data_IF_012539322844
#
_entry.id   IF_012539322844
#
_cell.length_a   1.000
_cell.length_b   1.000
_cell.length_c   1.000
_cell.angle_alpha   90.00
_cell.angle_beta   90.00
_cell.angle_gamma   90.00
#
_symmetry.space_group_name_H-M   'P 1'
#
loop_
_entity.id
_entity.type
_entity.pdbx_description
1 polymer ?
#
# COMPACT_ATOMS: atom_id res chain seq x y z
N UNK A 1 2.56 -0.20 22.87
CA UNK A 1 2.88 -1.81 22.60
C UNK A 1 4.45 -1.54 22.00
N UNK A 2 3.95 -0.93 20.49
CA UNK A 2 5.21 -0.74 19.90
C UNK A 2 6.15 -0.44 20.52
N UNK A 3 6.78 0.57 20.75
CA UNK A 3 8.26 0.92 21.64
C UNK A 3 8.68 0.06 22.71
N UNK A 4 7.53 -0.98 22.90
CA UNK A 4 8.10 -1.94 24.01
C UNK A 4 8.73 -3.53 23.26
N UNK A 5 7.73 -2.99 21.65
CA UNK A 5 8.64 -4.88 21.18
C UNK A 5 9.44 -4.42 20.06
N UNK A 6 9.90 -3.09 19.98
CA UNK A 6 10.68 -2.31 19.14
C UNK A 6 10.17 -2.65 17.79
N UNK A 7 8.83 -2.55 17.47
CA UNK A 7 7.95 -2.36 16.45
C UNK A 7 7.98 -1.37 15.57
N UNK A 8 8.84 -1.53 14.23
CA UNK A 8 8.91 -0.19 13.32
C UNK A 8 7.13 0.06 12.91
N UNK A 9 6.89 1.32 13.19
CA UNK A 9 5.82 1.72 12.37
C UNK A 9 5.43 2.97 11.36
N UNK A 10 4.72 3.20 10.83
CA UNK A 10 4.83 4.37 9.44
C UNK A 10 3.00 4.83 9.69
N UNK A 11 3.11 5.71 9.01
CA UNK A 11 1.20 6.23 8.64
C UNK A 11 0.98 6.60 9.63
N UNK A 12 1.22 5.94 10.92
CA UNK A 12 0.16 7.07 12.30
C UNK A 12 1.32 6.73 13.35
N UNK A 13 1.46 7.45 14.58
CA UNK A 13 2.14 7.63 15.41
C UNK A 13 1.74 7.97 16.78
N UNK A 14 2.11 8.51 18.09
CA UNK A 14 1.78 9.00 19.20
C UNK A 14 1.39 10.01 19.27
N UNK A 15 1.51 10.65 18.11
CA UNK A 15 1.14 12.36 17.55
C UNK A 15 1.26 12.18 16.09
N UNK A 16 0.60 13.89 15.50
CA UNK A 16 0.92 14.34 14.44
C UNK A 16 2.53 14.06 14.04
N UNK A 17 3.49 14.83 14.58
CA UNK A 17 4.70 14.87 14.53
C UNK A 17 5.57 13.22 14.45
N UNK A 18 5.32 12.47 15.08
CA UNK A 18 5.61 11.21 15.30
C UNK A 18 4.95 10.37 13.67
N UNK A 19 3.97 10.48 13.36
CA UNK A 19 2.89 10.33 12.38
C UNK A 19 3.49 10.89 10.92
N UNK A 20 3.81 11.57 11.44
CA UNK A 20 4.70 12.53 9.69
C UNK A 20 5.98 12.09 9.79
N UNK A 21 6.34 11.10 9.80
CA UNK A 21 7.97 10.44 9.94
C UNK A 21 8.01 9.37 8.88
N UNK A 22 8.94 9.45 8.09
CA UNK A 22 9.57 8.41 7.21
C UNK A 22 10.34 6.95 8.11
N UNK A 23 10.08 5.86 8.13
CA UNK A 23 10.74 5.09 9.06
C UNK A 23 11.87 4.44 7.85
N UNK A 24 13.32 4.43 8.52
CA UNK A 24 14.62 4.02 7.98
C UNK A 24 14.87 2.56 8.30
N UNK A 25 14.59 1.79 7.41
CA UNK A 25 15.66 0.26 7.71
C UNK A 25 16.98 0.17 6.73
N UNK A 26 17.63 0.09 7.54
CA UNK A 26 18.85 -0.69 6.82
C UNK A 26 18.77 -2.24 7.04
N UNK A 27 18.98 -3.34 6.18
CA UNK A 27 18.97 -4.75 6.53
C UNK A 27 19.53 -5.06 5.10
N UNK A 28 20.47 -5.89 5.67
CA UNK A 28 21.48 -6.61 4.28
C UNK A 28 21.86 -5.71 3.26
N UNK A 29 22.53 -4.94 3.93
CA UNK A 29 22.80 -3.48 2.73
C UNK A 29 21.53 -3.07 2.17
N UNK A 30 20.88 -3.00 2.13
CA UNK A 30 19.41 -2.97 1.61
C UNK A 30 19.32 -1.19 2.42
N UNK A 31 18.69 -0.11 1.73
CA UNK A 31 18.53 1.09 2.72
C UNK A 31 16.53 1.31 2.26
N UNK A 32 16.21 0.84 2.77
CA UNK A 32 14.76 1.17 3.06
C UNK A 32 13.80 2.42 3.46
N UNK A 33 13.33 2.98 3.00
CA UNK A 33 12.25 4.17 3.80
C UNK A 33 10.96 3.59 3.32
N UNK A 34 9.76 3.64 4.46
CA UNK A 34 8.75 3.58 4.67
C UNK A 34 8.17 5.04 4.79
N UNK A 35 7.13 5.52 3.94
CA UNK A 35 6.30 6.58 4.18
C UNK A 35 4.52 6.52 3.82
N UNK A 36 3.97 6.81 4.80
CA UNK A 36 2.94 6.59 4.69
C UNK A 36 1.98 7.71 5.40
N UNK A 37 0.38 7.54 4.94
CA UNK A 37 -0.71 8.24 5.65
C UNK A 37 -2.17 8.00 5.00
N UNK A 38 -2.76 8.59 5.28
CA UNK A 38 -4.42 8.29 5.30
C UNK A 38 -5.06 9.48 4.28
N UNK A 39 -4.98 9.09 3.12
CA UNK A 39 -5.94 9.88 1.77
C UNK A 39 -7.12 10.38 1.87
N UNK A 40 -7.72 9.08 2.62
CA UNK A 40 -9.56 9.50 2.76
C UNK A 40 -9.39 10.41 3.69
N UNK A 41 -8.81 10.83 4.51
CA UNK A 41 -9.37 11.98 5.88
C UNK A 41 -10.31 11.44 6.66
N UNK A 42 -9.52 12.51 7.98
CA UNK A 42 -11.12 12.77 8.67
C UNK A 42 -11.31 11.20 9.68
N UNK A 43 -12.56 11.13 10.65
CA UNK A 43 -12.39 10.01 11.07
C UNK A 43 -12.13 10.05 12.35
N UNK A 44 -12.60 8.76 13.18
CA UNK A 44 -12.57 8.62 14.74
C UNK A 44 -10.80 7.92 15.07
N UNK A 45 -10.04 7.91 14.49
CA UNK A 45 -8.59 7.69 14.76
C UNK A 45 -7.32 8.63 13.91
N UNK A 46 -7.22 9.88 13.58
CA UNK A 46 -6.41 10.79 13.26
C UNK A 46 -5.73 11.99 14.53
N UNK A 47 -4.78 11.56 13.73
CA UNK A 47 -3.35 12.10 14.70
C UNK A 47 -3.47 13.60 14.96
N UNK A 48 -4.05 14.04 16.40
CA UNK A 48 -3.24 15.45 16.82
C UNK A 48 -2.19 15.85 17.05
N UNK A 49 -1.67 17.01 17.73
CA UNK A 49 -0.47 17.45 18.38
C UNK A 49 -0.40 16.51 19.75
N UNK A 50 -1.33 16.24 20.55
CA UNK A 50 -1.58 15.55 21.64
C UNK A 50 -2.31 14.09 21.29
N UNK A 51 -2.38 13.51 20.28
CA UNK A 51 -3.46 11.82 20.61
C UNK A 51 -2.77 11.19 19.22
N UNK A 52 -2.98 10.03 19.77
CA UNK A 52 -2.33 9.09 18.25
C UNK A 52 -3.25 8.66 17.14
N UNK A 53 -2.37 8.57 16.13
CA UNK A 53 -3.74 8.15 15.17
C UNK A 53 -3.00 8.00 14.06
N UNK A 54 -3.84 7.58 12.49
CA UNK A 54 -3.30 8.16 11.31
C UNK A 54 -3.49 9.13 11.13
N UNK A 55 -2.07 10.04 10.21
CA UNK A 55 -1.70 11.29 9.61
C UNK A 55 -2.48 11.33 8.49
N UNK A 56 -2.93 12.48 8.50
CA UNK A 56 -3.33 12.66 6.94
C UNK A 56 -2.28 12.55 5.94
N UNK A 57 -2.75 13.22 4.51
CA UNK A 57 -1.90 12.86 3.44
C UNK A 57 -1.14 14.33 3.31
N UNK A 58 -0.17 14.97 2.96
CA UNK A 58 0.29 15.94 2.86
C UNK A 58 1.40 15.81 1.95
N UNK A 59 1.06 15.82 0.08
CA UNK A 59 1.70 15.52 -0.74
C UNK A 59 2.91 16.05 -1.12
N UNK A 60 2.88 17.75 -0.77
CA UNK A 60 4.12 18.45 -1.43
C UNK A 60 5.10 17.79 -0.11
N UNK A 61 4.80 17.59 1.12
CA UNK A 61 6.05 16.97 2.09
C UNK A 61 6.13 15.95 1.84
N UNK A 62 5.58 14.75 1.06
CA UNK A 62 5.93 13.58 0.66
C UNK A 62 6.23 13.27 -0.55
N UNK A 63 5.86 14.03 -1.72
CA UNK A 63 7.47 14.14 -2.69
C UNK A 63 8.62 14.86 -2.43
N UNK A 64 8.33 15.77 -1.43
CA UNK A 64 9.89 16.27 -1.00
C UNK A 64 10.55 15.45 -0.19
N UNK A 65 10.09 14.85 0.76
CA UNK A 65 10.54 13.65 1.55
C UNK A 65 11.11 12.63 0.54
N UNK A 66 10.33 11.83 -0.54
CA UNK A 66 10.75 11.21 -1.24
C UNK A 66 12.17 10.96 -1.57
N UNK A 67 11.74 12.36 -2.46
CA UNK A 67 12.96 12.73 -3.16
C UNK A 67 14.38 12.98 -2.42
N UNK A 68 14.27 13.98 -1.03
CA UNK A 68 15.25 13.49 -0.57
C UNK A 68 15.85 12.17 0.26
N UNK A 69 15.22 11.52 0.77
CA UNK A 69 15.07 9.90 1.04
C UNK A 69 16.05 9.47 -0.25
N UNK A 70 15.67 9.70 -1.72
CA UNK A 70 16.07 8.95 -2.47
C UNK A 70 17.62 9.73 -3.17
N UNK A 71 17.83 11.09 -2.52
CA UNK A 71 18.96 11.54 -2.64
C UNK A 71 20.25 10.91 -1.70
N UNK A 72 19.71 10.66 -0.09
CA UNK A 72 20.35 9.56 0.52
C UNK A 72 20.46 8.17 0.30
N UNK A 73 19.86 7.87 -0.97
CA UNK A 73 20.07 6.32 -1.21
C UNK A 73 19.23 5.27 -0.66
N UNK A 74 17.86 5.93 -0.16
CA UNK A 74 16.93 4.31 0.14
C UNK A 74 16.32 4.46 -1.12
N UNK A 75 15.42 3.26 -0.61
CA UNK A 75 14.69 2.74 -1.74
C UNK A 75 13.09 3.04 -0.89
N UNK A 76 12.60 3.88 -1.61
CA UNK A 76 11.50 4.47 -1.06
C UNK A 76 10.15 3.52 -1.00
N UNK A 77 9.47 3.34 -0.30
CA UNK A 77 7.89 2.38 -0.54
C UNK A 77 6.92 3.62 0.56
N UNK A 78 6.30 3.80 -0.49
CA UNK A 78 4.99 4.31 -0.31
C UNK A 78 3.41 4.04 -0.10
N UNK A 79 2.80 4.08 0.84
CA UNK A 79 1.77 3.31 0.93
C UNK A 79 0.73 4.51 1.40
N UNK A 80 -0.48 4.39 0.75
CA UNK A 80 -2.05 5.04 1.10
C UNK A 80 -3.11 4.48 1.48
N UNK A 81 -3.54 4.77 2.53
CA UNK A 81 -5.08 4.60 3.11
C UNK A 81 -5.72 5.30 2.22
N UNK A 82 -6.49 4.85 1.09
CA UNK A 82 -7.11 5.98 -0.18
C UNK A 82 -8.43 6.21 0.13
N UNK A 83 -9.44 6.33 -0.82
CA UNK A 83 -10.86 6.42 -1.05
C UNK A 83 -11.16 5.18 -1.04
N UNK A 84 -12.44 4.32 -0.59
CA UNK A 84 -13.36 3.10 -1.08
C UNK A 84 -13.62 3.12 -2.25
N UNK A 85 -12.92 2.65 -2.98
CA UNK A 85 -13.52 2.11 -4.85
C UNK A 85 -13.52 0.48 -4.80
N UNK A 86 -14.80 0.49 -4.66
CA UNK A 86 -14.93 -1.19 -4.85
C UNK A 86 -15.69 -1.12 -6.63
N UNK A 87 -14.00 -1.84 -7.21
CA UNK A 87 -13.96 -1.74 -8.69
C UNK A 87 -12.63 -2.09 -8.47
N UNK A 88 -11.97 -3.29 -9.40
CA UNK A 88 -10.82 -3.63 -10.26
C UNK A 88 -9.96 -2.53 -11.32
N UNK A 89 -10.81 -1.62 -11.17
CA UNK A 89 -9.99 -0.48 -11.98
C UNK A 89 -9.96 0.87 -11.10
N UNK A 90 -8.35 1.20 -11.21
CA UNK A 90 -7.84 2.53 -10.43
C UNK A 90 -8.43 3.34 -10.56
N UNK A 91 -8.64 4.38 -10.25
CA UNK A 91 -9.72 5.92 -10.48
C UNK A 91 -8.84 6.67 -11.04
N UNK A 92 -9.27 7.88 -11.00
CA UNK A 92 -8.53 9.08 -11.57
C UNK A 92 -7.63 9.66 -10.75
N UNK A 93 -8.13 10.14 -9.66
CA UNK A 93 -7.87 10.57 -8.19
C UNK A 93 -6.49 9.42 -7.66
N UNK A 94 -6.45 7.82 -6.92
CA UNK A 94 -5.70 7.24 -7.03
C UNK A 94 -4.62 7.37 -8.24
N UNK A 95 -4.61 7.54 -9.15
CA UNK A 95 -4.17 7.35 -10.62
C UNK A 95 -2.81 8.37 -10.12
N UNK A 96 -3.78 9.74 -10.33
CA UNK A 96 -2.87 10.96 -9.85
C UNK A 96 -1.67 11.05 -8.76
N UNK A 97 -2.45 10.45 -7.47
CA UNK A 97 -1.88 10.35 -6.12
C UNK A 97 -0.66 9.72 -6.29
N UNK A 98 -0.96 8.33 -6.29
CA UNK A 98 0.09 7.28 -6.39
C UNK A 98 1.32 7.46 -7.45
N UNK A 99 0.69 7.95 -9.03
CA UNK A 99 2.26 8.67 -9.70
C UNK A 99 2.80 9.56 -9.42
N UNK A 100 2.17 10.75 -8.48
CA UNK A 100 2.87 11.71 -7.47
C UNK A 100 4.01 11.21 -6.69
N UNK A 101 3.84 10.16 -6.29
CA UNK A 101 4.75 9.72 -5.41
C UNK A 101 6.18 8.80 -6.01
N UNK A 102 5.27 7.73 -7.54
CA UNK A 102 6.33 7.43 -8.19
C UNK A 102 7.32 8.62 -8.46
N UNK A 103 6.62 9.60 -9.45
CA UNK A 103 7.51 10.77 -9.62
C UNK A 103 9.10 11.32 -8.80
N UNK A 104 8.08 11.12 -7.68
CA UNK A 104 8.99 11.69 -6.78
C UNK A 104 10.12 10.76 -6.54
N UNK A 105 10.16 9.50 -6.77
CA UNK A 105 11.06 8.23 -6.83
C UNK A 105 10.94 6.90 -5.67
N UNK A 106 9.61 7.04 -5.63
CA UNK A 106 9.18 5.86 -5.01
C UNK A 106 9.58 4.58 -5.61
N UNK A 107 9.99 3.95 -5.42
CA UNK A 107 10.15 2.07 -6.14
C UNK A 107 8.45 1.27 -5.80
N UNK A 108 8.20 1.50 -4.68
CA UNK A 108 6.86 1.28 -4.94
C UNK A 108 5.96 2.07 -4.33
N UNK A 109 4.50 1.97 -4.97
CA UNK A 109 3.68 2.93 -4.16
C UNK A 109 2.26 1.99 -4.59
N UNK A 110 1.37 1.57 -2.75
CA UNK A 110 0.57 0.22 -2.50
C UNK A 110 -0.37 1.52 -1.93
N UNK A 111 -1.17 0.68 -2.33
CA UNK A 111 -3.09 0.95 -1.66
C UNK A 111 -3.68 -0.23 -0.83
N UNK A 112 -4.23 0.95 0.09
CA UNK A 112 -5.24 -0.01 1.22
C UNK A 112 -6.20 0.83 1.44
N UNK A 113 -7.39 0.34 2.14
CA UNK A 113 -9.10 0.76 2.34
C UNK A 113 -9.41 0.23 0.92
N UNK A 114 -9.28 -0.11 -0.41
CA UNK A 114 -9.86 -0.27 -1.46
C UNK A 114 -10.83 -1.82 -0.98
N UNK A 115 -10.68 -2.27 -0.37
CA UNK A 115 -11.42 -3.53 -0.04
C UNK A 115 -11.70 -5.09 -1.24
N UNK A 116 -11.24 -4.44 -2.19
CA UNK A 116 -11.07 -4.95 -3.21
C UNK A 116 -9.77 -4.91 -3.81
N UNK A 117 -9.39 -5.95 -4.76
CA UNK A 117 -8.25 -6.32 -5.48
C UNK A 117 -8.28 -5.19 -6.40
N UNK A 118 -7.25 -3.95 -6.97
CA UNK A 118 -7.64 -2.91 -7.97
C UNK A 118 -6.07 -3.55 -8.93
N UNK A 119 -6.30 -2.44 -10.19
CA UNK A 119 -5.15 -2.50 -10.86
C UNK A 119 -3.97 -2.07 -10.41
N UNK A 120 -2.83 -2.59 -11.39
CA UNK A 120 -1.58 -2.12 -11.26
C UNK A 120 -0.78 -1.44 -12.47
N UNK A 121 0.65 -0.96 -12.30
CA UNK A 121 1.20 -0.15 -13.04
C UNK A 121 2.83 -0.33 -12.86
N UNK A 122 3.16 -0.12 -13.79
CA UNK A 122 4.61 0.24 -13.86
C UNK A 122 4.88 1.41 -14.65
N UNK A 123 5.34 2.45 -13.74
CA UNK A 123 5.68 3.87 -13.95
C UNK A 123 6.33 4.49 -13.30
N UNK A 124 7.42 5.13 -14.47
CA UNK A 124 8.70 5.38 -14.15
C UNK A 124 10.31 4.70 -13.48
N UNK A 125 9.67 3.27 -13.24
CA UNK A 125 10.99 2.47 -12.68
C UNK A 125 9.75 2.13 -11.21
N UNK A 126 8.97 2.37 -11.24
CA UNK A 126 7.70 2.05 -9.68
C UNK A 126 7.51 1.10 -10.03
N UNK A 127 7.03 0.51 -9.07
CA UNK A 127 5.38 -0.67 -9.23
C UNK A 127 4.66 0.04 -8.18
N UNK A 128 3.32 0.30 -8.86
CA UNK A 128 1.99 0.63 -8.34
C UNK A 128 0.84 -0.53 -8.34
N UNK A 129 0.40 -0.32 -6.78
CA UNK A 129 -0.67 -1.57 -7.02
C UNK A 129 -1.85 -0.59 -6.22
N UNK A 130 -3.04 0.13 -7.10
CA UNK A 130 -4.26 0.65 -6.73
C UNK A 130 -4.92 -0.07 -5.06
N UNK A 131 -5.10 -1.21 -4.99
CA UNK A 131 -5.53 -1.71 -3.75
C UNK A 131 -5.27 -3.45 -3.64
N UNK A 132 -5.05 -3.73 -2.67
CA UNK A 132 -4.36 -5.22 -2.55
C UNK A 132 -5.31 -6.22 -2.08
N UNK A 133 -6.89 -5.30 -2.12
CA UNK A 133 -7.82 -6.02 -0.94
C UNK A 133 -7.74 -6.45 0.42
N UNK A 134 -8.96 -7.23 0.71
CA UNK A 134 -8.55 -8.06 2.34
C UNK A 134 -7.19 -8.68 2.88
N UNK A 135 -7.02 -8.77 3.76
CA UNK A 135 -6.18 -9.64 4.81
C UNK A 135 -6.35 -10.10 6.08
N UNK A 136 -7.13 -9.24 6.13
CA UNK A 136 -8.01 -9.46 7.69
C UNK A 136 -9.09 -8.04 7.82
N UNK A 137 -10.28 -8.99 7.24
CA UNK A 137 -11.47 -8.00 7.46
C UNK A 137 -13.42 -8.68 7.77
N UNK A 138 -13.64 -8.00 8.41
CA UNK A 138 -15.53 -8.71 7.99
C UNK A 138 -16.49 -8.74 7.00
N UNK A 139 -15.49 -8.09 5.57
CA UNK A 139 -16.52 -8.25 4.74
C UNK A 139 -16.17 -8.99 3.92
N UNK A 140 -16.86 -10.64 4.56
CA UNK A 140 -17.21 -12.02 3.50
C UNK A 140 -18.05 -11.49 2.89
N UNK A 141 -18.34 -11.95 1.43
CA UNK A 141 -19.79 -11.67 0.31
C UNK A 141 -20.34 -10.26 0.62
N UNK A 142 -19.56 -9.25 0.97
CA UNK A 142 -19.62 -8.16 1.19
C UNK A 142 -20.09 -7.22 -0.37
N UNK A 143 -19.18 -7.53 -0.73
CA UNK A 143 -19.38 -6.97 -2.10
C UNK A 143 -19.97 -7.06 -3.50
N UNK A 144 -20.46 -7.03 -4.48
CA UNK A 144 -20.43 -7.79 -6.29
C UNK A 144 -19.83 -8.93 -6.44
N UNK A 145 -20.51 -9.53 -6.79
CA UNK A 145 -19.73 -10.94 -6.91
C UNK A 145 -18.62 -11.54 -6.25
N UNK A 146 -18.85 -11.12 -4.95
CA UNK A 146 -17.85 -11.31 -3.95
C UNK A 146 -16.49 -10.81 -4.16
N UNK A 147 -16.07 -9.70 -4.69
CA UNK A 147 -15.07 -9.01 -5.18
C UNK A 147 -14.20 -8.79 -3.88
N UNK A 148 -14.73 -8.65 -2.85
CA UNK A 148 -14.30 -8.59 -1.39
C UNK A 148 -13.12 -9.56 -1.22
N UNK A 149 -13.50 -10.43 -1.27
CA UNK A 149 -13.37 -12.24 -0.70
C UNK A 149 -11.87 -12.03 -1.36
N UNK A 150 -11.34 -11.67 -2.64
CA UNK A 150 -10.25 -11.71 -3.53
C UNK A 150 -9.23 -10.33 -2.71
N UNK A 151 -8.05 -11.20 -2.80
CA UNK A 151 -6.82 -10.20 -2.51
C UNK A 151 -5.24 -10.28 -2.95
N UNK A 152 -4.32 -9.52 -2.28
CA UNK A 152 -3.06 -10.29 -3.06
C UNK A 152 -2.68 -9.96 -2.15
N UNK A 153 -1.36 -10.63 -1.64
CA UNK A 153 -0.18 -10.66 -0.75
C UNK A 153 0.94 -10.09 -1.69
N UNK A 154 1.51 -8.76 -1.98
CA UNK A 154 2.54 -8.92 -2.96
C UNK A 154 4.25 -9.28 -1.88
N UNK A 155 4.41 -9.65 -2.51
CA UNK A 155 5.94 -10.45 -1.57
C UNK A 155 7.21 -9.41 -2.87
N UNK A 156 7.24 -8.19 -2.49
CA UNK A 156 8.44 -7.69 -3.00
C UNK A 156 9.67 -7.97 -2.62
N UNK A 157 10.90 -8.23 -3.98
CA UNK A 157 12.02 -8.70 -3.49
C UNK A 157 13.36 -7.28 -3.66
N UNK A 158 14.20 -7.23 -2.86
CA UNK A 158 15.15 -6.17 -2.57
C UNK A 158 16.65 -6.91 -2.76
N UNK A 159 17.95 -6.81 -3.74
CA UNK A 159 18.81 -7.16 -3.48
C UNK A 159 20.03 -6.06 -3.92
N UNK A 160 20.98 -5.85 -3.40
CA UNK A 160 21.99 -5.27 -3.81
C UNK A 160 21.77 -3.91 -4.10
N UNK A 161 20.61 -3.09 -3.21
CA UNK A 161 20.71 -1.74 -3.14
C UNK A 161 19.45 -1.81 -4.25
N UNK A 162 18.76 -2.52 -4.46
CA UNK A 162 17.64 -2.53 -5.79
C UNK A 162 16.72 -2.86 -5.59
N UNK A 163 15.35 -2.61 -6.18
CA UNK A 163 14.04 -3.30 -6.66
C UNK A 163 13.85 -4.36 -7.49
N UNK A 164 14.41 -5.57 -7.34
CA UNK A 164 14.28 -6.52 -8.32
C UNK A 164 12.48 -7.07 -9.04
N UNK A 165 12.02 -7.03 -7.99
CA UNK A 165 10.37 -7.53 -8.48
C UNK A 165 9.53 -7.68 -7.50
N UNK A 166 8.40 -8.15 -7.58
CA UNK A 166 7.12 -8.19 -7.26
C UNK A 166 6.62 -9.57 -7.71
N UNK A 167 6.66 -10.71 -6.62
CA UNK A 167 5.89 -11.88 -6.81
C UNK A 167 4.20 -11.75 -5.85
N UNK A 168 2.89 -11.72 -6.86
CA UNK A 168 1.93 -11.39 -6.74
C UNK A 168 1.15 -12.73 -6.21
N UNK A 169 1.50 -13.22 -4.92
CA UNK A 169 0.39 -13.91 -4.08
C UNK A 169 -1.45 -13.81 -3.83
N UNK A 170 -1.78 -14.78 -4.50
CA UNK A 170 -3.50 -14.83 -4.56
C UNK A 170 -4.02 -15.41 -3.61
N UNK A 171 -4.76 -14.67 -2.64
CA UNK A 171 -5.62 -15.43 -1.68
C UNK A 171 -6.66 -14.65 -1.54
N UNK A 172 -7.87 -15.52 -1.15
CA UNK A 172 -9.13 -15.41 -1.06
C UNK A 172 -9.81 -15.76 0.87
N UNK A 173 -10.94 -15.05 0.39
CA UNK A 173 -11.07 -14.81 2.12
C UNK A 173 -12.33 -16.65 2.19
N UNK A 174 -12.78 -17.38 2.89
CA UNK A 174 -13.07 -18.57 3.17
C UNK A 174 -14.45 -18.36 4.02
N UNK A 175 -13.79 -17.29 5.03
CA UNK A 175 -14.89 -16.67 6.31
C UNK A 175 -14.68 -15.30 6.65
N UNK A 176 -15.23 -14.50 7.43
CA UNK A 176 -14.67 -13.23 8.32
C UNK A 176 -13.48 -13.19 8.55
N UNK A 177 -12.62 -13.78 8.79
CA UNK A 177 -11.32 -13.67 9.49
C UNK A 177 -9.91 -14.92 8.88
N UNK A 178 -10.80 -15.54 8.01
CA UNK A 178 -9.51 -16.56 7.19
C UNK A 178 -9.44 -16.40 5.87
N UNK A 179 -8.31 -16.54 5.15
CA UNK A 179 -7.77 -16.35 4.26
C UNK A 179 -6.96 -17.62 3.70
N UNK A 180 -7.06 -18.04 2.13
CA UNK A 180 -6.34 -19.05 1.69
C UNK A 180 -5.39 -18.88 0.50
N UNK A 181 -4.69 -19.29 0.37
CA UNK A 181 -4.29 -19.02 -0.60
C UNK A 181 -5.19 -19.89 -1.96
N UNK A 182 -5.43 -18.66 -3.28
CA UNK A 182 -6.07 -19.43 -4.52
C UNK A 182 -5.48 -20.93 -4.50
N UNK A 183 -6.79 -21.67 -5.33
CA UNK A 183 -6.07 -22.84 -5.86
C UNK A 183 -5.79 -22.06 -7.86
N UNK A 184 -4.92 -22.97 -8.67
CA UNK A 184 -4.73 -22.34 -10.01
C UNK A 184 -5.68 -21.29 -10.52
N UNK A 185 -6.90 -22.03 -10.74
CA UNK A 185 -8.03 -21.74 -11.85
C UNK A 185 -8.53 -20.49 -10.87
N UNK A 186 -8.85 -20.35 -9.95
CA UNK A 186 -8.94 -19.10 -8.87
C UNK A 186 -7.90 -18.04 -9.15
N UNK A 187 -7.10 -18.09 -9.07
CA UNK A 187 -5.69 -17.28 -9.28
C UNK A 187 -5.89 -16.81 -10.63
N UNK A 188 -5.97 -17.60 -12.24
CA UNK A 188 -5.94 -17.51 -12.91
C UNK A 188 -7.16 -16.42 -13.41
N UNK A 189 -8.35 -16.58 -12.69
CA UNK A 189 -9.10 -14.96 -12.42
C UNK A 189 -9.08 -14.27 -12.44
N UNK A 190 -8.72 -14.28 -11.01
CA UNK A 190 -8.34 -12.92 -10.38
C UNK A 190 -6.98 -12.16 -11.81
N UNK A 191 -5.73 -12.59 -11.74
CA UNK A 191 -4.77 -12.20 -12.53
C UNK A 191 -5.81 -11.92 -14.11
N UNK A 192 -6.39 -12.74 -14.70
CA UNK A 192 -7.06 -11.99 -15.99
C UNK A 192 -7.96 -11.21 -15.45
N UNK A 193 -8.47 -11.14 -14.46
CA UNK A 193 -9.24 -10.02 -14.52
C UNK A 193 -8.80 -7.91 -13.71
N UNK A 194 -7.76 -8.36 -12.92
CA UNK A 194 -6.92 -7.22 -12.30
C UNK A 194 -6.31 -6.83 -13.56
N UNK A 195 -5.43 -7.74 -14.53
CA UNK A 195 -4.85 -7.45 -15.39
C UNK A 195 -5.20 -6.69 -16.65
N UNK A 196 -6.53 -7.41 -17.05
CA UNK A 196 -6.98 -6.29 -17.81
C UNK A 196 -7.63 -5.13 -17.56
N UNK A 197 -7.81 -4.81 -16.36
CA UNK A 197 -8.30 -3.21 -15.17
C UNK A 197 -6.72 -2.30 -15.09
N UNK A 198 -5.80 -3.24 -15.66
CA UNK A 198 -4.52 -2.68 -15.92
C UNK A 198 -4.19 -1.85 -16.94
N UNK A 199 -4.73 -2.93 -18.43
CA UNK A 199 -4.59 -2.30 -19.28
C UNK A 199 -3.58 -3.63 -20.02
N UNK A 200 -3.42 -4.74 -19.72
CA UNK A 200 -2.35 -5.75 -20.12
C UNK A 200 -3.10 -6.83 -20.77
#
# INVERSE_FOLDING_TARGET
MYKVRDWIYYGGGSDRKDARQARLIEHNGNRLAFIGCNAKGGGYATASETQPGAVACDYDWMTQEIARLREDGYLVIATFQHFEYYTYRAQPDQVEDFRSMAKAGAVIVSGSQAHQPQGMEFFKGAFIHYGLGNLFFDQYHYCTDNACDDAFIDRHVFYDGRYIGTDLITIVFEDYARSRPMTEEERMRLLETVFAASGW
#
